data_IF_702529910472
#
_entry.id   IF_702529910472
#
_cell.length_a   1.000
_cell.length_b   1.000
_cell.length_c   1.000
_cell.angle_alpha   90.00
_cell.angle_beta   90.00
_cell.angle_gamma   90.00
#
_symmetry.space_group_name_H-M   'P 1'
#
loop_
_entity.id
_entity.type
_entity.pdbx_description
1 polymer ?
#
# COMPACT_ATOMS: atom_id res chain seq x y z
N UNK A 1 7.83 -2.95 15.52
CA UNK A 1 6.42 -3.08 15.25
C UNK A 1 6.55 -3.86 13.90
N UNK A 2 5.88 -5.15 14.04
CA UNK A 2 6.03 -6.08 13.20
C UNK A 2 4.47 -6.05 11.91
N UNK A 3 4.66 -6.16 10.88
CA UNK A 3 3.24 -6.30 9.91
C UNK A 3 2.77 -7.75 9.42
N UNK A 4 1.95 -8.09 9.21
CA UNK A 4 1.77 -8.93 8.61
C UNK A 4 1.00 -9.42 7.54
N UNK A 5 0.49 -9.84 6.40
CA UNK A 5 -0.66 -10.49 5.54
C UNK A 5 -1.07 -11.83 6.23
N UNK A 6 -2.24 -11.62 6.58
CA UNK A 6 -2.95 -12.84 6.79
C UNK A 6 -3.95 -13.55 5.81
N UNK A 7 -4.49 -14.77 5.84
CA UNK A 7 -5.38 -15.13 4.78
C UNK A 7 -6.40 -15.80 5.88
N UNK A 8 -7.68 -15.23 6.09
CA UNK A 8 -8.96 -15.54 6.59
C UNK A 8 -10.29 -15.95 5.54
N UNK A 9 -9.74 -17.13 4.93
CA UNK A 9 -10.81 -17.54 3.96
C UNK A 9 -12.44 -17.61 4.11
N UNK A 10 -12.79 -18.08 5.44
CA UNK A 10 -13.90 -18.42 5.81
C UNK A 10 -14.83 -16.79 6.36
N UNK A 11 -14.56 -15.63 5.38
CA UNK A 11 -15.43 -14.22 6.07
C UNK A 11 -15.78 -14.23 5.04
N UNK A 12 -17.43 -12.85 4.89
CA UNK A 12 -18.29 -12.96 4.09
C UNK A 12 -17.13 -12.55 2.04
N UNK A 13 -18.54 -12.43 1.44
CA UNK A 13 -17.87 -12.31 0.16
C UNK A 13 -17.80 -10.66 -0.30
N UNK A 14 -17.78 -9.38 0.32
CA UNK A 14 -17.94 -8.09 0.30
C UNK A 14 -16.87 -7.56 1.12
N UNK A 15 -16.08 -8.44 2.00
CA UNK A 15 -14.67 -8.40 3.03
C UNK A 15 -13.63 -9.40 1.85
N UNK A 16 -12.14 -8.58 1.80
CA UNK A 16 -11.03 -9.09 1.44
C UNK A 16 -10.51 -10.10 2.67
N UNK A 17 -10.55 -11.12 2.07
CA UNK A 17 -9.82 -12.72 2.87
C UNK A 17 -8.37 -11.88 3.15
N UNK A 18 -7.66 -11.38 2.54
CA UNK A 18 -6.37 -10.76 2.76
C UNK A 18 -6.28 -9.83 3.88
N UNK A 19 -5.53 -9.54 4.71
CA UNK A 19 -5.91 -8.79 6.16
C UNK A 19 -4.55 -7.94 6.22
N UNK A 20 -4.69 -7.20 6.38
CA UNK A 20 -3.29 -6.46 6.67
C UNK A 20 -3.04 -6.27 8.51
N UNK A 21 -2.26 -6.75 9.46
CA UNK A 21 -2.80 -6.82 10.99
C UNK A 21 -1.09 -6.27 11.36
N UNK A 22 -1.28 -5.47 12.44
CA UNK A 22 -0.25 -5.77 13.89
C UNK A 22 0.59 -7.31 13.83
N UNK A 23 1.75 -6.69 14.85
CA UNK A 23 1.80 -8.19 16.29
C UNK A 23 0.97 -8.15 17.13
N UNK A 24 -0.45 -7.53 17.00
CA UNK A 24 -0.92 -7.97 18.59
C UNK A 24 -2.16 -8.63 17.37
N UNK A 25 -2.37 -8.64 16.24
CA UNK A 25 -3.37 -9.08 15.51
C UNK A 25 -4.94 -7.90 15.14
N UNK A 26 -4.07 -6.87 15.56
CA UNK A 26 -5.21 -6.13 15.05
C UNK A 26 -5.44 -5.35 13.60
N UNK A 27 -6.30 -4.78 13.28
CA UNK A 27 -6.16 -4.80 11.77
C UNK A 27 -5.64 -3.30 11.04
N UNK A 28 -4.88 -3.14 10.47
CA UNK A 28 -3.95 -1.89 9.48
C UNK A 28 -5.79 -1.56 8.68
N UNK A 29 -6.46 -0.67 9.15
CA UNK A 29 -8.06 -0.15 8.54
C UNK A 29 -7.60 0.90 7.31
N UNK A 30 -6.71 1.10 7.39
CA UNK A 30 -6.69 2.62 5.89
C UNK A 30 -6.17 1.25 4.91
N UNK A 31 -4.98 0.33 4.77
CA UNK A 31 -5.17 -1.27 4.01
C UNK A 31 -6.47 -2.19 4.11
N UNK A 32 -6.77 -1.95 4.57
CA UNK A 32 -8.21 -3.21 4.73
C UNK A 32 -9.11 -3.10 3.89
N UNK A 33 -9.74 -1.58 4.49
CA UNK A 33 -10.93 -0.72 4.12
C UNK A 33 -10.71 -0.84 2.50
N UNK A 34 -9.39 -0.35 1.62
CA UNK A 34 -9.28 -0.63 0.27
C UNK A 34 -9.43 -1.77 -0.28
N UNK A 35 -8.44 -2.96 0.38
CA UNK A 35 -8.86 -4.19 0.23
C UNK A 35 -10.20 -4.89 0.01
N UNK A 36 -11.17 -4.46 0.61
CA UNK A 36 -12.64 -4.53 1.21
C UNK A 36 -13.17 -3.54 -0.17
N UNK A 37 -13.18 -2.39 -0.35
CA UNK A 37 -13.43 -2.33 -1.49
C UNK A 37 -13.22 -3.02 -2.95
N UNK A 38 -11.84 -2.99 -3.24
CA UNK A 38 -11.74 -4.32 -4.35
C UNK A 38 -12.17 -4.97 -4.70
N UNK A 39 -12.28 -5.83 -3.44
CA UNK A 39 -13.27 -7.28 -3.16
C UNK A 39 -14.71 -7.07 -3.65
N UNK A 40 -15.25 -5.91 -3.08
CA UNK A 40 -16.36 -5.58 -3.88
C UNK A 40 -16.90 -5.05 -5.43
N UNK A 41 -15.46 -3.99 -5.86
CA UNK A 41 -15.11 -4.18 -7.09
C UNK A 41 -14.83 -6.17 -7.64
N UNK A 42 -15.13 -6.55 -6.96
CA UNK A 42 -14.80 -8.36 -7.79
C UNK A 42 -12.91 -8.15 -8.17
N UNK A 43 -11.91 -7.70 -7.69
CA UNK A 43 -10.71 -8.38 -8.00
C UNK A 43 -10.74 -10.01 -7.01
N UNK A 44 -10.33 -10.42 -8.48
CA UNK A 44 -9.80 -11.37 -8.19
C UNK A 44 -9.31 -11.64 -7.06
N UNK A 45 -9.14 -12.64 -6.16
CA UNK A 45 -8.66 -13.12 -4.58
C UNK A 45 -6.85 -13.52 -5.53
N UNK A 46 -6.38 -13.89 -6.62
CA UNK A 46 -4.71 -14.06 -6.80
C UNK A 46 -4.60 -12.13 -6.72
N UNK A 47 -5.00 -11.31 -7.50
CA UNK A 47 -5.00 -9.77 -7.18
C UNK A 47 -4.81 -9.09 -5.51
N UNK A 48 -5.81 -9.64 -5.20
CA UNK A 48 -6.50 -9.35 -3.91
C UNK A 48 -4.75 -10.10 -3.33
N UNK A 49 -4.56 -10.83 -3.01
CA UNK A 49 -3.31 -11.14 -2.37
C UNK A 49 -1.92 -10.49 -2.75
N UNK A 50 -1.65 -10.03 -4.37
CA UNK A 50 -0.68 -9.04 -4.61
C UNK A 50 -0.68 -8.04 -4.19
N UNK A 51 -1.80 -7.53 -4.22
CA UNK A 51 -2.13 -6.02 -3.73
C UNK A 51 -1.88 -6.38 -2.00
N UNK A 52 -2.14 -6.98 -0.99
CA UNK A 52 -1.98 -7.02 0.01
C UNK A 52 -0.42 -7.51 0.08
N UNK A 53 0.24 -7.63 -0.43
CA UNK A 53 1.45 -8.11 -0.37
C UNK A 53 2.18 -6.77 -0.40
N UNK A 54 2.05 -6.13 -1.60
CA UNK A 54 2.72 -4.47 -2.31
C UNK A 54 2.18 -3.41 -1.12
N UNK A 55 1.04 -3.70 -0.15
CA UNK A 55 0.69 -2.68 0.76
C UNK A 55 1.55 -3.18 1.62
N UNK A 56 1.86 -4.41 2.33
CA UNK A 56 2.68 -4.62 3.04
C UNK A 56 3.91 -4.07 3.43
N UNK A 57 4.40 -4.19 2.07
CA UNK A 57 6.05 -3.75 1.78
C UNK A 57 6.15 -2.25 2.18
N UNK A 58 4.51 -1.36 1.44
CA UNK A 58 4.63 0.10 1.94
C UNK A 58 4.96 0.40 3.23
N UNK A 59 3.94 -0.47 3.77
CA UNK A 59 3.57 -0.24 5.00
C UNK A 59 4.50 -0.45 6.40
N UNK A 60 5.64 -1.27 5.88
CA UNK A 60 6.47 -1.45 6.30
C UNK A 60 7.80 -0.26 5.95
N UNK A 61 7.90 -0.05 5.12
CA UNK A 61 8.96 1.42 4.41
C UNK A 61 8.44 2.56 5.53
N UNK A 62 7.26 2.73 5.53
CA UNK A 62 6.45 3.54 6.26
C UNK A 62 6.95 3.85 8.10
N UNK A 63 6.70 2.59 8.23
CA UNK A 63 7.55 2.44 9.91
C UNK A 63 8.81 2.84 9.93
N UNK A 64 9.66 1.98 8.97
CA UNK A 64 11.01 2.58 9.02
C UNK A 64 11.70 3.66 8.73
N UNK A 65 10.74 4.81 8.17
CA UNK A 65 11.27 5.99 7.73
C UNK A 65 10.54 7.02 8.37
N UNK A 66 9.57 6.68 9.07
CA UNK A 66 8.68 7.86 9.61
C UNK A 66 8.33 8.72 8.95
N UNK A 67 7.46 7.92 6.95
CA UNK A 67 6.82 8.66 6.41
C UNK A 67 5.64 9.58 7.17
N UNK A 68 5.32 10.39 6.64
CA UNK A 68 3.74 11.06 6.35
C UNK A 68 2.96 9.83 6.12
N UNK A 69 1.86 10.90 7.18
CA UNK A 69 0.54 10.47 6.95
C UNK A 69 0.16 9.62 5.46
N UNK A 70 -1.11 8.91 5.01
CA UNK A 70 -1.44 8.38 3.91
C UNK A 70 -2.24 9.88 3.35
N UNK A 71 -2.56 10.96 3.75
CA UNK A 71 -3.31 12.36 3.04
C UNK A 71 -2.42 12.84 2.75
N UNK A 72 -0.96 12.98 3.42
CA UNK A 72 -0.06 13.83 3.52
C UNK A 72 1.53 13.59 2.03
N UNK A 73 0.83 12.28 1.94
CA UNK A 73 1.38 11.65 0.92
C UNK A 73 1.80 12.49 -0.53
N UNK A 74 2.50 12.69 -1.56
CA UNK A 74 2.31 13.28 -3.03
C UNK A 74 3.74 12.13 -3.87
N UNK A 75 3.76 12.75 -4.67
CA UNK A 75 5.11 12.17 -5.76
C UNK A 75 6.29 12.02 -4.67
N UNK A 76 6.81 12.96 -3.87
CA UNK A 76 8.03 13.04 -3.13
C UNK A 76 7.81 11.63 -2.40
N UNK A 77 7.01 11.80 -1.86
CA UNK A 77 7.35 10.15 -0.90
C UNK A 77 7.34 8.92 -2.10
N UNK A 78 6.76 8.89 -3.35
CA UNK A 78 6.64 7.77 -3.80
C UNK A 78 8.14 7.97 -4.46
N UNK A 79 8.63 8.75 -4.88
CA UNK A 79 10.50 8.96 -5.45
C UNK A 79 10.81 8.44 -4.47
N UNK A 80 10.82 8.71 -3.23
CA UNK A 80 11.39 8.12 -1.64
C UNK A 80 11.82 6.44 -1.75
N UNK A 81 10.06 5.99 -2.25
CA UNK A 81 10.36 4.98 -2.25
C UNK A 81 10.80 4.10 -2.93
N UNK A 82 10.92 4.64 -3.83
CA UNK A 82 11.17 4.12 -5.29
C UNK A 82 12.94 4.27 -5.22
N UNK A 83 13.48 4.90 -4.68
CA UNK A 83 14.76 5.05 -4.27
C UNK A 83 15.64 4.41 -3.42
N UNK A 84 14.61 4.27 -2.74
CA UNK A 84 14.65 3.26 -1.47
C UNK A 84 14.86 1.96 -1.54
N UNK A 85 14.00 1.15 -2.44
CA UNK A 85 13.57 0.26 -2.99
C UNK A 85 14.83 -0.53 -3.86
N UNK A 86 15.20 0.55 -4.59
CA UNK A 86 16.33 0.59 -5.76
C UNK A 86 18.18 -0.22 -4.86
N UNK A 87 17.61 0.11 -3.50
CA UNK A 87 18.80 0.09 -2.86
C UNK A 87 18.56 -1.24 -1.96
N UNK A 88 18.02 -1.98 -2.20
CA UNK A 88 16.88 -2.93 -1.98
C UNK A 88 18.31 -4.58 -2.25
N UNK A 89 18.32 -5.31 -1.04
CA UNK A 89 19.55 -6.62 -2.08
C UNK A 89 18.18 -7.62 -1.12
N UNK A 90 18.17 -8.26 -2.18
CA UNK A 90 18.09 -8.21 -3.54
C UNK A 90 17.04 -7.30 -4.20
N UNK A 91 17.45 -6.35 -5.29
CA UNK A 91 16.65 -5.51 -5.68
C UNK A 91 15.49 -6.10 -6.29
N UNK A 92 14.17 -5.14 -6.35
CA UNK A 92 13.12 -5.43 -7.03
C UNK A 92 13.26 -5.36 -8.24
N UNK A 93 12.68 -5.96 -9.04
CA UNK A 93 12.29 -5.66 -10.66
C UNK A 93 11.61 -4.26 -10.90
N UNK A 94 11.91 -3.91 -12.01
CA UNK A 94 10.91 -2.75 -12.41
C UNK A 94 9.48 -2.75 -12.52
N UNK A 95 9.02 -4.08 -13.44
CA UNK A 95 7.65 -4.77 -12.96
C UNK A 95 7.25 -4.50 -11.32
N UNK A 96 8.46 -5.20 -10.14
CA UNK A 96 7.46 -4.86 -9.21
C UNK A 96 7.41 -4.05 -8.45
N UNK A 97 8.39 -2.86 -9.17
CA UNK A 97 8.02 -1.76 -8.48
C UNK A 97 7.17 -0.69 -8.89
N UNK A 98 7.04 -0.65 -10.32
CA UNK A 98 5.99 -0.11 -11.06
C UNK A 98 4.27 -0.80 -10.83
N UNK A 99 4.38 -1.74 -10.03
CA UNK A 99 3.27 -2.69 -9.53
C UNK A 99 2.71 -2.20 -8.33
N UNK A 100 3.87 -1.60 -7.27
CA UNK A 100 3.63 -1.81 -6.03
C UNK A 100 3.11 0.13 -6.27
N UNK A 101 4.04 0.64 -7.38
CA UNK A 101 3.18 2.63 -7.96
C UNK A 101 1.80 2.54 -8.05
N UNK A 102 1.40 2.00 -9.24
CA UNK A 102 0.26 1.60 -8.92
C UNK A 102 -0.93 1.46 -8.20
N UNK A 103 -0.50 0.65 -7.20
CA UNK A 103 -1.58 0.11 -6.19
C UNK A 103 -1.20 1.25 -5.06
N UNK A 104 -0.15 2.15 -5.30
CA UNK A 104 -0.50 3.25 -3.83
C UNK A 104 -0.84 4.18 -4.50
N UNK A 105 -0.95 4.82 -5.77
CA UNK A 105 -2.05 5.50 -6.57
C UNK A 105 -3.29 5.57 -6.18
N UNK A 106 -3.62 4.25 -6.46
CA UNK A 106 -5.18 3.68 -5.94
C UNK A 106 -5.52 3.44 -4.62
N UNK A 107 -4.40 3.44 -3.42
CA UNK A 107 -5.02 3.48 -2.51
C UNK A 107 -5.08 4.96 -2.06
N UNK A 108 -4.34 6.02 -2.30
CA UNK A 108 -4.21 7.31 -2.45
C UNK A 108 -5.84 7.88 -2.51
N UNK A 109 -6.10 7.52 -4.22
CA UNK A 109 -7.10 7.61 -4.46
C UNK A 109 -8.70 7.40 -4.16
N UNK A 110 -8.32 6.34 -3.27
CA UNK A 110 -9.56 5.47 -2.44
C UNK A 110 -9.84 6.85 -1.47
N UNK A 111 -8.55 6.98 -0.95
CA UNK A 111 -9.12 7.73 0.49
C UNK A 111 -9.31 9.23 0.29
N UNK A 112 -8.63 9.69 -0.37
CA UNK A 112 -8.55 10.86 -0.82
C UNK A 112 -9.66 11.85 -2.19
N UNK A 113 -10.00 10.82 -2.51
CA UNK A 113 -11.01 11.14 -3.75
C UNK A 113 -10.16 11.62 -5.38
N UNK A 114 -9.12 11.96 -5.07
CA UNK A 114 -8.45 12.38 -6.25
C UNK A 114 -6.88 11.67 -6.56
N UNK A 115 -6.46 11.73 -7.20
CA UNK A 115 -5.02 11.57 -7.95
C UNK A 115 -3.53 12.11 -6.83
N UNK A 116 -2.80 11.55 -6.63
CA UNK A 116 -1.83 12.09 -5.49
C UNK A 116 -0.95 13.11 -6.52
N UNK A 117 -1.02 13.78 -5.45
CA UNK A 117 -0.70 15.76 -5.82
C UNK A 117 1.13 15.41 -6.27
N UNK A 118 1.34 16.75 -7.14
CA UNK A 118 2.91 16.79 -7.21
C UNK A 118 3.45 17.14 -6.01
N UNK A 119 5.03 16.82 -5.72
CA UNK A 119 5.48 17.32 -4.27
C UNK A 119 5.59 18.74 -4.15
N UNK A 120 5.55 19.31 -3.33
CA UNK A 120 5.31 20.69 -2.85
C UNK A 120 6.80 21.11 -2.72
N UNK A 121 7.54 20.14 -2.35
CA UNK A 121 9.03 20.37 -2.07
C UNK A 121 9.40 20.93 -3.12
N UNK A 122 9.09 20.86 -4.27
CA UNK A 122 10.13 21.51 -5.57
C UNK A 122 9.69 22.94 -6.23
N UNK A 123 8.26 23.37 -5.14
CA UNK A 123 7.76 24.35 -6.24
C UNK A 123 8.81 25.49 -5.44
N UNK A 124 9.31 25.21 -4.61
CA UNK A 124 10.12 26.13 -4.18
C UNK A 124 10.48 26.97 -5.98
N UNK A 125 10.65 26.78 -6.19
CA UNK A 125 11.43 27.15 -7.35
C UNK A 125 11.35 28.23 -7.35
#
# INVERSE_FOLDING_TARGET
MNLSLVHRPAIPASVSPYRLVDHLGQEITWVNDFLDAQRIRQLSLRSLRAYGYDLLHFARWCLQHSSPTLLEMDESTLLNYVRDQLNEDPKPTPQTINHRLGVLRSLYRFHSGHPLPAGSSRHSR
#
